data_IF_331588249342
#
_entry.id   IF_331588249342
#
_cell.length_a   1.000
_cell.length_b   1.000
_cell.length_c   1.000
_cell.angle_alpha   90.00
_cell.angle_beta   90.00
_cell.angle_gamma   90.00
#
_symmetry.space_group_name_H-M   'P 1'
#
loop_
_entity.id
_entity.type
_entity.pdbx_description
1 polymer ?
#
# COMPACT_ATOMS: atom_id res chain seq x y z
N UNK A 1 -22.93 -0.44 -3.85
CA UNK A 1 -23.50 0.47 -5.14
C UNK A 1 -24.99 -0.69 -5.88
N UNK A 2 -24.20 -1.54 -6.39
CA UNK A 2 -24.91 -2.90 -7.28
C UNK A 2 -26.41 -3.16 -6.59
N UNK A 3 -26.63 -3.45 -5.12
CA UNK A 3 -27.60 -3.96 -4.58
C UNK A 3 -28.19 -2.89 -4.24
N UNK A 4 -27.90 -1.41 -4.32
CA UNK A 4 -28.73 -0.08 -3.59
C UNK A 4 -29.07 0.26 -4.76
N UNK A 5 -29.04 -0.05 -6.23
CA UNK A 5 -29.81 0.78 -7.25
C UNK A 5 -31.12 0.72 -7.61
N UNK A 6 -32.01 -0.10 -6.57
CA UNK A 6 -33.06 -0.59 -6.66
C UNK A 6 -33.74 0.58 -5.48
N UNK A 7 -33.16 1.13 -5.04
CA UNK A 7 -33.14 2.41 -4.02
C UNK A 7 -32.82 3.83 -4.62
N UNK A 8 -34.10 4.87 -4.03
CA UNK A 8 -33.65 6.28 -4.21
C UNK A 8 -32.15 6.65 -4.14
N UNK A 9 -31.64 7.99 -4.44
CA UNK A 9 -30.37 8.11 -4.20
C UNK A 9 -30.54 8.53 -2.31
N UNK A 10 -31.09 9.29 -2.37
CA UNK A 10 -31.20 9.54 -0.45
C UNK A 10 -31.70 8.61 0.05
N UNK A 11 -32.68 7.62 -0.18
CA UNK A 11 -32.42 6.30 0.70
C UNK A 11 -31.03 5.22 0.77
N UNK A 12 -30.22 5.47 -0.57
CA UNK A 12 -29.14 4.62 -0.76
C UNK A 12 -28.23 5.23 -0.05
N UNK A 13 -27.90 6.77 0.32
CA UNK A 13 -27.19 7.40 0.70
C UNK A 13 -26.89 6.70 2.48
N UNK A 14 -28.29 6.99 2.89
CA UNK A 14 -28.28 6.86 4.56
C UNK A 14 -28.34 4.94 4.51
N UNK A 15 -28.59 4.15 3.89
CA UNK A 15 -27.77 3.00 4.16
C UNK A 15 -26.57 2.79 4.21
N UNK A 16 -25.86 3.42 3.06
CA UNK A 16 -24.32 3.41 2.91
C UNK A 16 -23.75 3.84 3.97
N UNK A 17 -24.40 5.44 4.92
CA UNK A 17 -24.01 5.42 6.05
C UNK A 17 -24.32 4.93 7.31
N UNK A 18 -25.64 4.11 7.13
CA UNK A 18 -25.28 3.32 8.52
C UNK A 18 -24.71 2.06 8.73
N UNK A 19 -24.36 1.37 7.57
CA UNK A 19 -23.39 0.46 7.38
C UNK A 19 -21.60 1.26 7.46
N UNK A 20 -21.75 2.16 7.19
CA UNK A 20 -20.05 2.46 7.52
C UNK A 20 -20.04 2.69 8.81
N UNK A 21 -20.51 3.63 9.90
CA UNK A 21 -21.57 3.59 10.68
C UNK A 21 -20.93 2.67 11.57
N UNK A 22 -21.77 1.27 11.34
CA UNK A 22 -22.01 0.14 11.72
C UNK A 22 -23.68 0.44 12.44
N UNK A 23 -24.00 1.30 12.63
CA UNK A 23 -25.27 2.17 12.70
C UNK A 23 -26.77 1.32 12.61
N UNK A 24 -27.02 0.06 13.73
CA UNK A 24 -27.99 -0.49 13.29
C UNK A 24 -29.47 -0.07 13.80
N UNK A 25 -29.53 1.01 14.33
CA UNK A 25 -30.21 1.71 15.19
C UNK A 25 -31.13 2.81 13.83
N UNK A 26 -29.71 3.47 12.93
CA UNK A 26 -30.52 4.47 11.85
C UNK A 26 -30.94 3.41 10.52
N UNK A 27 -30.20 2.02 10.40
CA UNK A 27 -30.58 1.17 9.65
C UNK A 27 -32.18 0.64 9.73
N UNK A 28 -32.47 0.35 11.30
CA UNK A 28 -33.29 -0.13 12.04
C UNK A 28 -34.90 1.19 11.49
N UNK A 29 -34.34 2.82 10.90
CA UNK A 29 -35.88 3.21 10.70
C UNK A 29 -35.78 3.41 9.17
N UNK A 30 -35.36 3.28 8.13
CA UNK A 30 -35.04 2.74 6.87
C UNK A 30 -36.34 1.65 6.69
N UNK A 31 -36.76 2.12 5.65
CA UNK A 31 -38.03 1.61 5.25
C UNK A 31 -37.43 0.26 4.56
N UNK A 32 -37.10 -0.85 4.63
CA UNK A 32 -36.26 -1.69 4.02
C UNK A 32 -37.34 -3.01 4.21
N UNK A 33 -37.11 -3.99 2.56
CA UNK A 33 -37.69 -5.17 3.24
C UNK A 33 -36.98 -6.14 4.21
N UNK A 34 -37.48 -6.86 5.40
CA UNK A 34 -36.87 -7.34 6.47
C UNK A 34 -35.89 -7.95 6.13
N UNK A 35 -36.11 -8.86 5.45
CA UNK A 35 -35.08 -9.90 4.91
C UNK A 35 -33.77 -9.07 4.20
N UNK A 36 -34.11 -8.53 3.50
CA UNK A 36 -32.51 -7.38 3.35
C UNK A 36 -32.10 -6.47 4.19
N UNK A 37 -32.87 -6.13 5.02
CA UNK A 37 -32.27 -5.62 5.88
C UNK A 37 -31.95 -6.48 7.19
N UNK A 38 -31.95 -7.43 7.40
CA UNK A 38 -31.37 -8.86 7.86
C UNK A 38 -30.20 -8.83 7.59
N UNK A 39 -30.21 -8.90 6.24
CA UNK A 39 -29.04 -9.23 5.20
C UNK A 39 -27.87 -8.17 5.55
N UNK A 40 -28.35 -6.80 5.28
CA UNK A 40 -27.18 -5.64 5.62
C UNK A 40 -26.82 -5.85 6.99
N UNK A 41 -27.31 -6.23 7.82
CA UNK A 41 -27.01 -5.96 9.68
C UNK A 41 -25.78 -7.25 9.64
N UNK A 42 -26.31 -8.06 8.82
CA UNK A 42 -25.27 -9.36 9.27
C UNK A 42 -23.98 -8.99 8.09
N UNK A 43 -23.99 -8.33 7.38
CA UNK A 43 -23.12 -7.34 6.47
C UNK A 43 -22.31 -6.49 7.26
N UNK A 44 -22.70 -5.90 8.30
CA UNK A 44 -21.72 -5.19 9.10
C UNK A 44 -21.00 -5.66 9.92
N UNK A 45 -21.26 -6.57 10.18
CA UNK A 45 -20.29 -7.29 10.58
C UNK A 45 -19.50 -8.71 10.39
N UNK A 46 -19.76 -8.38 9.10
CA UNK A 46 -19.01 -9.48 7.99
C UNK A 46 -17.47 -9.62 7.38
N UNK A 47 -16.72 -10.05 8.31
CA UNK A 47 -15.26 -9.85 7.95
C UNK A 47 -14.38 -10.91 8.70
N UNK A 48 -13.04 -10.78 8.28
CA UNK A 48 -12.42 -12.18 7.88
C UNK A 48 -11.94 -12.98 6.98
N UNK A 49 -10.99 -14.12 6.59
CA UNK A 49 -10.67 -14.48 6.25
C UNK A 49 -11.54 -14.08 4.06
N UNK A 50 -10.49 -13.89 3.05
CA UNK A 50 -11.54 -13.72 2.21
C UNK A 50 -12.37 -14.18 1.90
N UNK A 51 -11.83 -15.42 1.67
CA UNK A 51 -13.02 -16.87 1.26
C UNK A 51 -14.17 -17.61 1.83
N UNK A 52 -13.91 -17.35 2.81
CA UNK A 52 -14.97 -17.29 4.10
C UNK A 52 -16.07 -16.16 3.79
N UNK A 53 -15.70 -14.97 3.57
CA UNK A 53 -16.62 -13.69 3.95
C UNK A 53 -17.21 -13.39 2.12
N UNK A 54 -16.32 -14.06 1.35
CA UNK A 54 -17.36 -14.24 -0.01
C UNK A 54 -18.17 -15.18 0.06
N UNK A 55 -18.10 -16.58 0.77
CA UNK A 55 -18.86 -17.37 0.55
C UNK A 55 -20.06 -17.01 1.23
N UNK A 56 -20.09 -16.39 2.59
CA UNK A 56 -21.21 -15.65 3.17
C UNK A 56 -21.83 -14.60 2.65
N UNK A 57 -21.06 -13.51 1.71
CA UNK A 57 -22.06 -12.77 0.94
C UNK A 57 -22.45 -13.33 -0.48
N UNK A 58 -22.01 -14.78 -1.18
CA UNK A 58 -22.66 -15.16 -1.91
C UNK A 58 -24.03 -16.11 -1.26
N UNK A 59 -24.23 -15.86 -0.29
CA UNK A 59 -25.14 -16.86 0.39
C UNK A 59 -26.29 -15.78 0.97
N UNK A 60 -25.80 -14.71 0.99
CA UNK A 60 -27.10 -13.75 1.47
C UNK A 60 -27.75 -12.79 0.22
N UNK A 61 -26.87 -12.40 -0.91
CA UNK A 61 -27.02 -11.78 -1.98
C UNK A 61 -26.95 -12.32 -3.41
N UNK A 62 -26.63 -13.20 -3.16
CA UNK A 62 -26.72 -14.02 -4.97
C UNK A 62 -25.22 -14.05 -5.17
N UNK A 63 -24.90 -14.99 -6.68
CA UNK A 63 -23.87 -14.78 -7.26
C UNK A 63 -23.69 -13.38 -7.67
N UNK A 64 -22.61 -12.62 -8.16
CA UNK A 64 -22.35 -11.65 -8.87
C UNK A 64 -21.13 -11.53 -9.27
N UNK A 65 -20.69 -10.88 -10.68
CA UNK A 65 -19.07 -10.51 -11.08
C UNK A 65 -18.73 -10.06 -10.73
N UNK A 66 -18.76 -9.22 -8.97
CA UNK A 66 -18.34 -8.63 -8.04
C UNK A 66 -17.22 -9.60 -7.37
N UNK A 67 -18.11 -10.35 -6.78
CA UNK A 67 -17.63 -11.68 -6.15
C UNK A 67 -16.86 -12.50 -6.26
N UNK A 68 -17.01 -12.90 -8.08
CA UNK A 68 -15.61 -13.37 -8.88
C UNK A 68 -14.79 -12.84 -9.08
N UNK A 69 -14.77 -11.51 -9.34
CA UNK A 69 -13.75 -11.00 -9.63
C UNK A 69 -12.65 -10.17 -8.25
N UNK A 70 -13.18 -10.80 -6.69
CA UNK A 70 -13.02 -10.86 -5.74
C UNK A 70 -12.00 -11.91 -5.36
N UNK A 71 -12.66 -13.24 -5.61
CA UNK A 71 -12.15 -14.38 -5.35
C UNK A 71 -10.94 -14.80 -6.30
N UNK A 72 -11.09 -14.17 -7.81
CA UNK A 72 -9.90 -14.27 -8.17
C UNK A 72 -8.73 -13.28 -7.61
N UNK A 73 -9.06 -12.17 -7.22
CA UNK A 73 -8.22 -11.23 -6.54
C UNK A 73 -7.44 -11.59 -5.66
N UNK A 74 -7.79 -12.57 -4.55
CA UNK A 74 -7.72 -13.09 -3.68
C UNK A 74 -6.74 -14.38 -3.71
N UNK A 75 -7.01 -15.07 -4.61
CA UNK A 75 -6.56 -16.48 -5.01
C UNK A 75 -5.37 -16.08 -5.70
N UNK A 76 -5.30 -14.93 -6.48
CA UNK A 76 -4.00 -14.73 -7.27
C UNK A 76 -2.62 -13.89 -6.44
N UNK A 77 -3.21 -13.40 -5.13
CA UNK A 77 -2.62 -12.73 -4.26
C UNK A 77 -2.05 -13.46 -3.42
N UNK A 78 -2.99 -15.00 -3.00
CA UNK A 78 -2.59 -15.85 -1.51
C UNK A 78 -1.19 -16.28 -2.07
N UNK A 79 -0.48 -16.69 -2.91
CA UNK A 79 0.47 -17.50 -3.07
C UNK A 79 1.73 -16.05 -2.46
N UNK A 80 1.61 -15.22 -3.06
CA UNK A 80 2.38 -13.95 -2.13
C UNK A 80 2.26 -13.60 -0.64
N UNK A 81 1.28 -13.41 0.09
CA UNK A 81 0.65 -13.23 1.28
C UNK A 81 1.41 -14.70 1.80
N UNK A 82 1.44 -15.43 1.49
CA UNK A 82 1.60 -17.00 2.32
C UNK A 82 3.22 -16.77 2.21
N UNK A 83 3.72 -16.86 1.34
CA UNK A 83 5.16 -16.58 1.23
C UNK A 83 5.74 -15.32 2.35
N UNK A 84 5.70 -14.32 2.60
CA UNK A 84 5.52 -13.15 3.29
C UNK A 84 5.21 -13.12 4.57
N UNK A 85 4.19 -14.02 5.29
CA UNK A 85 3.42 -14.36 6.26
C UNK A 85 2.84 -13.00 6.40
N UNK A 86 1.66 -12.41 4.98
CA UNK A 86 0.91 -11.63 5.38
C UNK A 86 -0.50 -12.16 5.41
N UNK A 87 -1.35 -11.70 6.61
CA UNK A 87 -2.56 -11.93 7.00
C UNK A 87 -3.54 -11.18 6.28
N UNK A 88 -4.90 -11.48 5.37
CA UNK A 88 -5.58 -11.18 4.33
C UNK A 88 -7.02 -11.07 5.20
N UNK A 89 -7.63 -9.93 4.90
CA UNK A 89 -8.82 -9.46 5.89
C UNK A 89 -9.37 -9.03 4.25
N UNK A 90 -11.10 -9.68 4.43
CA UNK A 90 -11.57 -8.86 3.53
C UNK A 90 -12.83 -8.60 4.61
N UNK A 91 -13.13 -7.03 4.45
CA UNK A 91 -14.01 -5.95 5.31
C UNK A 91 -15.11 -5.44 3.99
N UNK A 92 -16.22 -5.75 4.18
CA UNK A 92 -16.83 -5.30 3.04
C UNK A 92 -17.48 -3.75 3.86
N UNK A 93 -17.59 -3.50 4.61
CA UNK A 93 -17.54 -2.05 5.38
C UNK A 93 -16.68 -1.08 5.49
N UNK A 94 -15.21 -1.28 4.94
CA UNK A 94 -14.16 -0.79 4.96
C UNK A 94 -14.29 0.45 3.73
N UNK A 95 -14.63 1.73 4.27
CA UNK A 95 -14.36 2.39 3.22
C UNK A 95 -13.45 3.61 4.18
N UNK A 96 -12.47 4.16 3.69
CA UNK A 96 -11.34 5.56 3.81
C UNK A 96 -12.66 6.32 3.34
N UNK A 97 -12.01 7.91 4.15
CA UNK A 97 -12.89 8.83 4.04
C UNK A 97 -12.56 9.19 2.58
N UNK A 98 -12.23 9.19 1.78
CA UNK A 98 -11.94 10.14 0.90
C UNK A 98 -13.10 9.66 -0.69
N UNK A 99 -14.14 10.30 -0.99
CA UNK A 99 -15.09 9.36 -2.22
C UNK A 99 -14.05 9.48 -3.77
N UNK A 100 -12.95 9.09 -3.37
CA UNK A 100 -12.25 9.33 -4.56
C UNK A 100 -11.66 7.65 -5.32
N UNK A 101 -12.17 6.81 -4.33
CA UNK A 101 -11.86 5.55 -4.83
C UNK A 101 -13.47 4.37 -5.30
N UNK A 102 -13.06 4.43 -6.71
CA UNK A 102 -13.90 3.56 -7.26
C UNK A 102 -14.16 1.89 -7.51
N UNK A 103 -13.61 1.60 -6.41
CA UNK A 103 -13.22 -0.29 -6.62
C UNK A 103 -13.00 -0.89 -4.97
N UNK A 104 -11.74 -1.60 -5.60
CA UNK A 104 -11.01 -2.06 -4.21
C UNK A 104 -10.18 -1.19 -3.41
N UNK A 105 -9.80 -1.10 -2.02
CA UNK A 105 -8.93 -0.29 -1.15
C UNK A 105 -8.77 -1.18 -0.50
N UNK A 106 -7.89 -0.35 -0.11
CA UNK A 106 -6.86 -1.55 0.80
C UNK A 106 -5.95 -0.54 2.01
N UNK A 107 -5.50 -1.43 3.24
CA UNK A 107 -4.72 -0.59 3.85
C UNK A 107 -3.66 -1.58 4.50
N UNK A 108 -2.38 -1.90 4.27
CA UNK A 108 -1.32 -2.28 4.96
C UNK A 108 -1.37 -2.01 6.70
N UNK A 109 -1.45 -3.05 7.47
CA UNK A 109 -1.06 -2.51 9.04
C UNK A 109 -0.26 -3.55 9.53
N UNK A 110 0.78 -3.14 10.24
CA UNK A 110 2.11 -3.84 11.03
C UNK A 110 1.38 -3.93 12.54
N UNK A 111 1.40 -4.83 12.91
CA UNK A 111 0.84 -5.39 14.19
C UNK A 111 2.76 -5.31 15.27
N UNK A 112 2.93 -4.26 15.90
CA UNK A 112 4.23 -5.02 16.55
C UNK A 112 3.64 -5.12 17.84
N UNK A 113 3.84 -5.66 18.95
CA UNK A 113 3.38 -5.80 20.28
C UNK A 113 2.03 -5.41 20.28
N UNK A 114 1.40 -4.67 21.39
CA UNK A 114 -0.29 -4.25 21.54
C UNK A 114 -0.51 -2.99 20.62
N UNK A 115 0.38 -2.64 19.58
CA UNK A 115 0.13 -1.42 18.88
C UNK A 115 0.13 -1.50 17.12
N UNK A 116 -0.53 -1.05 16.34
CA UNK A 116 -0.74 -1.05 15.04
C UNK A 116 -0.73 0.35 14.36
N UNK A 117 0.19 -0.15 13.30
CA UNK A 117 0.76 0.90 12.37
C UNK A 117 -0.10 0.54 11.02
N UNK A 118 -0.40 1.88 10.47
CA UNK A 118 -0.75 1.78 9.24
C UNK A 118 0.40 2.34 7.89
N UNK A 119 1.17 1.33 7.73
CA UNK A 119 1.96 1.83 6.43
C UNK A 119 1.78 2.14 5.59
N UNK A 120 0.78 1.32 4.92
CA UNK A 120 0.21 1.99 3.59
C UNK A 120 -1.16 1.61 3.44
N UNK A 121 -1.42 2.71 2.32
CA UNK A 121 -3.17 2.80 2.16
C UNK A 121 -3.46 3.18 0.76
N UNK A 122 -3.87 2.40 0.08
CA UNK A 122 -4.22 2.69 -1.50
C UNK A 122 -5.45 1.75 -2.13
N UNK A 123 -5.62 2.09 -3.11
CA UNK A 123 -7.07 1.94 -3.84
C UNK A 123 -7.19 1.83 -5.61
N UNK A 124 -8.37 1.46 -5.86
CA UNK A 124 -8.07 2.16 -7.48
C UNK A 124 -9.14 3.50 -7.31
N UNK A 125 -9.12 4.75 -8.33
CA UNK A 125 -9.80 5.74 -8.44
C UNK A 125 -9.89 5.94 -9.73
N UNK A 126 -10.73 5.46 -10.44
CA UNK A 126 -10.76 5.63 -11.93
C UNK A 126 -11.32 7.30 -11.85
N UNK A 127 -12.44 7.82 -10.77
CA UNK A 127 -12.67 8.96 -10.98
C UNK A 127 -11.80 9.99 -10.85
N UNK A 128 -11.05 10.25 -10.12
CA UNK A 128 -9.67 10.70 -10.21
C UNK A 128 -9.17 10.71 -11.75
N UNK A 129 -8.59 10.08 -12.32
CA UNK A 129 -8.21 10.19 -13.49
C UNK A 129 -9.13 10.50 -14.48
N UNK A 130 -10.48 10.40 -14.56
CA UNK A 130 -11.40 10.74 -15.84
C UNK A 130 -11.60 12.34 -15.13
N UNK A 131 -11.94 13.03 -13.83
CA UNK A 131 -11.28 14.39 -13.28
C UNK A 131 -10.11 15.12 -14.09
N UNK A 132 -8.94 14.66 -14.20
CA UNK A 132 -8.08 15.05 -14.79
C UNK A 132 -8.17 15.05 -16.31
N UNK A 133 -7.98 14.16 -16.55
CA UNK A 133 -8.71 13.60 -18.18
C UNK A 133 -10.05 12.86 -18.43
N UNK A 134 -10.95 14.07 -19.05
CA UNK A 134 -12.20 14.13 -18.76
C UNK A 134 -12.27 13.34 -20.53
N UNK A 135 -11.46 12.79 -21.37
CA UNK A 135 -11.55 12.37 -22.89
C UNK A 135 -11.09 11.00 -22.73
N UNK A 136 -10.75 10.49 -21.47
CA UNK A 136 -9.98 9.07 -21.49
C UNK A 136 -11.69 7.96 -21.79
N UNK A 137 -11.60 7.19 -22.59
CA UNK A 137 -12.73 6.05 -22.83
C UNK A 137 -12.61 5.31 -21.75
N UNK A 138 -11.43 5.07 -21.08
CA UNK A 138 -11.49 3.65 -19.67
C UNK A 138 -10.08 4.16 -18.48
N UNK A 139 -10.85 5.33 -17.85
CA UNK A 139 -10.17 5.95 -16.97
C UNK A 139 -9.46 4.84 -15.86
N UNK A 140 -8.36 4.54 -15.90
CA UNK A 140 -8.07 3.24 -15.13
C UNK A 140 -7.26 3.86 -13.89
N UNK A 141 -7.50 4.47 -13.03
CA UNK A 141 -6.20 4.56 -11.63
C UNK A 141 -6.12 3.91 -10.70
N UNK A 142 -4.98 3.45 -10.15
CA UNK A 142 -4.33 2.64 -9.42
C UNK A 142 -3.33 3.03 -8.43
N UNK A 143 -3.51 3.04 -7.03
CA UNK A 143 -1.94 3.58 -6.57
C UNK A 143 -2.40 3.46 -4.63
N UNK A 144 -1.19 3.92 -4.04
CA UNK A 144 -1.38 3.64 -2.72
C UNK A 144 0.00 4.59 -2.37
N UNK A 145 -0.01 5.41 -1.03
CA UNK A 145 0.46 6.15 -0.18
C UNK A 145 1.33 4.95 0.85
N UNK A 146 2.53 5.14 1.24
CA UNK A 146 3.43 4.86 2.59
C UNK A 146 3.50 6.01 3.27
N UNK A 147 3.24 5.10 4.87
CA UNK A 147 3.39 6.13 6.45
C UNK A 147 4.78 5.99 6.42
N UNK A 148 5.95 6.78 6.27
CA UNK A 148 7.66 6.58 6.33
C UNK A 148 7.54 6.82 7.97
N UNK A 149 6.63 7.46 8.75
CA UNK A 149 7.02 7.63 10.05
C UNK A 149 6.51 6.60 10.82
N UNK A 150 5.65 5.78 10.41
CA UNK A 150 4.90 4.72 10.92
C UNK A 150 6.12 3.51 10.59
N UNK A 151 6.85 3.27 9.31
CA UNK A 151 7.78 2.47 9.18
C UNK A 151 8.80 2.51 10.00
N UNK A 152 9.56 4.01 10.31
CA UNK A 152 10.50 3.65 11.36
C UNK A 152 10.09 3.41 12.55
N UNK A 153 9.01 3.90 13.20
CA UNK A 153 8.52 3.15 14.65
C UNK A 153 8.88 2.00 14.21
N UNK A 154 8.98 1.05 13.47
CA UNK A 154 9.06 -0.50 13.33
C UNK A 154 10.33 -1.01 13.04
N UNK A 155 11.05 0.16 12.50
CA UNK A 155 12.57 -0.10 11.64
C UNK A 155 13.32 0.06 12.91
N UNK A 156 13.72 -0.95 14.22
CA UNK A 156 14.50 -0.79 15.05
C UNK A 156 15.98 -0.08 15.07
N UNK A 157 16.75 -0.71 13.98
CA UNK A 157 17.97 -0.25 13.41
C UNK A 157 17.56 -0.24 12.27
N UNK A 158 18.49 1.08 12.26
CA UNK A 158 18.27 1.68 10.27
C UNK A 158 19.86 0.77 10.11
N UNK A 159 20.20 0.74 9.06
CA UNK A 159 21.62 -0.23 8.92
C UNK A 159 22.45 0.14 9.34
N UNK A 160 23.08 -1.11 10.55
CA UNK A 160 24.30 -1.33 11.29
C UNK A 160 25.51 -1.36 10.87
N UNK A 161 25.64 -0.31 9.13
CA UNK A 161 26.54 -0.78 8.76
C UNK A 161 27.31 0.65 9.05
N UNK A 162 28.04 0.02 10.19
CA UNK A 162 29.34 1.13 10.84
C UNK A 162 30.24 1.23 9.81
N UNK A 163 30.39 0.42 8.50
CA UNK A 163 31.21 0.66 7.59
C UNK A 163 30.71 1.90 5.71
N UNK A 164 30.91 2.55 5.76
CA UNK A 164 30.62 3.58 4.97
C UNK A 164 31.55 4.09 4.46
N UNK A 165 31.40 3.61 2.75
CA UNK A 165 33.01 3.83 1.70
C UNK A 165 32.45 4.73 0.68
N UNK A 166 33.45 5.70 0.58
CA UNK A 166 33.54 6.44 -0.13
C UNK A 166 34.45 6.31 -1.52
N UNK A 167 33.98 6.32 -2.61
CA UNK A 167 34.04 6.06 -4.04
C UNK A 167 34.63 7.23 -4.50
N UNK A 168 35.92 7.00 -4.88
CA UNK A 168 36.61 8.04 -5.32
C UNK A 168 37.38 7.18 -6.84
N UNK A 169 37.04 8.15 -8.11
CA UNK A 169 38.28 8.04 -9.25
C UNK A 169 38.95 9.03 -9.66
N UNK A 170 40.22 8.54 -10.64
CA UNK A 170 40.78 10.13 -10.77
C UNK A 170 40.41 10.51 -12.27
N UNK A 171 39.85 9.86 -13.05
CA UNK A 171 39.57 10.45 -14.61
C UNK A 171 38.29 10.14 -14.75
N UNK A 172 37.02 10.86 -15.43
CA UNK A 172 36.02 10.76 -15.96
C UNK A 172 35.28 9.20 -16.85
N UNK A 173 36.44 8.64 -17.32
CA UNK A 173 36.52 7.62 -17.93
C UNK A 173 35.88 6.50 -16.78
N UNK A 174 36.54 6.19 -15.87
CA UNK A 174 36.57 5.60 -14.92
C UNK A 174 35.01 5.77 -14.09
N UNK A 175 34.09 7.01 -14.16
CA UNK A 175 32.45 6.85 -13.81
C UNK A 175 32.09 5.67 -13.76
N UNK A 176 31.92 5.24 -15.04
CA UNK A 176 30.91 4.17 -14.91
C UNK A 176 31.38 2.72 -14.42
N UNK A 177 32.70 2.57 -14.26
CA UNK A 177 33.05 1.21 -13.27
C UNK A 177 33.27 2.21 -11.73
N UNK A 178 33.42 3.56 -11.61
CA UNK A 178 32.66 3.77 -9.87
C UNK A 178 31.26 3.63 -9.67
N UNK A 179 30.43 3.83 -10.92
CA UNK A 179 28.75 3.25 -10.76
C UNK A 179 28.67 2.00 -10.30
N UNK A 180 29.21 0.90 -11.37
CA UNK A 180 29.06 -0.28 -10.81
C UNK A 180 29.39 -0.62 -9.88
N UNK A 181 30.54 -0.65 -9.44
CA UNK A 181 31.14 -0.44 -7.67
C UNK A 181 30.50 -0.04 -6.81
N UNK A 182 29.72 0.88 -6.88
CA UNK A 182 28.29 1.49 -6.08
C UNK A 182 27.81 0.56 -5.85
N UNK A 183 26.75 -0.02 -7.32
CA UNK A 183 25.77 -1.05 -7.33
C UNK A 183 26.42 -2.26 -6.56
N UNK A 184 27.36 -2.71 -6.86
CA UNK A 184 28.03 -3.80 -6.45
C UNK A 184 28.05 -4.04 -4.58
N UNK A 185 28.56 -2.73 -4.02
CA UNK A 185 28.50 -2.69 -3.03
C UNK A 185 27.48 -2.53 -2.21
N UNK A 186 26.40 -1.82 -2.77
CA UNK A 186 24.91 -1.72 -2.17
C UNK A 186 24.02 -3.09 -2.27
N UNK A 187 24.34 -3.75 -3.53
CA UNK A 187 24.07 -5.43 -3.38
C UNK A 187 24.52 -6.36 -1.76
N UNK A 188 25.43 -6.46 -1.21
CA UNK A 188 25.97 -6.54 -0.35
C UNK A 188 26.10 -5.87 0.92
N UNK A 189 25.01 -4.89 0.86
CA UNK A 189 24.31 -3.95 2.08
C UNK A 189 25.04 -3.11 2.85
N UNK A 190 26.35 -3.11 2.01
CA UNK A 190 27.30 -2.08 2.28
C UNK A 190 26.92 -0.28 2.10
N UNK A 191 26.79 0.37 2.90
CA UNK A 191 26.88 1.65 2.37
C UNK A 191 27.76 2.56 1.68
N UNK A 192 27.81 2.94 0.58
CA UNK A 192 28.32 3.48 0.01
C UNK A 192 28.08 5.23 -0.87
N UNK A 193 29.06 6.12 -0.82
CA UNK A 193 28.89 7.38 -1.42
C UNK A 193 29.80 7.53 -2.38
N UNK A 194 29.21 7.85 -3.85
CA UNK A 194 30.19 8.09 -5.06
C UNK A 194 30.43 9.49 -5.27
N UNK A 195 31.74 10.10 -5.33
CA UNK A 195 31.96 11.40 -5.44
C UNK A 195 31.97 11.54 -7.17
N UNK A 196 31.01 12.21 -6.93
CA UNK A 196 30.41 12.51 -9.14
C UNK A 196 31.84 13.53 -9.46
N UNK A 197 32.62 13.91 -9.02
CA UNK A 197 33.53 14.68 -9.49
C UNK A 197 35.22 14.40 -9.52
N UNK A 198 35.82 13.74 -10.53
CA UNK A 198 37.13 12.99 -10.01
C UNK A 198 38.16 13.74 -9.42
N UNK A 199 38.80 13.15 -8.97
CA UNK A 199 39.75 13.34 -7.32
C UNK A 199 41.24 12.87 -7.18
N UNK A 200 41.87 14.25 -7.75
CA UNK A 200 43.39 13.51 -7.96
C UNK A 200 44.28 13.37 -6.47
N UNK A 201 43.61 14.42 -5.70
CA UNK A 201 44.80 14.64 -4.55
C UNK A 201 44.20 13.82 -2.97
N UNK A 202 45.20 13.07 -2.55
CA UNK A 202 44.80 12.27 -1.26
C UNK A 202 44.22 13.44 -0.01
N UNK A 203 44.79 14.36 -0.18
CA UNK A 203 44.41 15.66 1.12
C UNK A 203 42.59 16.02 1.00
N UNK A 204 42.12 16.29 -0.34
CA UNK A 204 41.32 16.26 -0.75
C UNK A 204 39.90 15.26 -0.34
N UNK A 205 40.81 13.58 -0.90
CA UNK A 205 39.92 12.50 -0.55
C UNK A 205 39.42 12.65 0.92
N UNK A 206 40.55 13.02 1.84
CA UNK A 206 40.50 12.35 3.49
C UNK A 206 39.71 13.76 3.88
N UNK A 207 39.47 14.85 3.25
CA UNK A 207 38.55 16.06 3.33
C UNK A 207 36.97 15.31 3.27
N UNK A 208 36.59 14.75 1.96
CA UNK A 208 35.84 14.87 1.55
C UNK A 208 35.42 13.01 2.21
N UNK A 209 36.12 12.19 2.43
CA UNK A 209 35.32 10.96 3.48
C UNK A 209 35.10 11.86 4.83
N UNK A 210 36.13 12.44 5.66
CA UNK A 210 35.63 13.17 6.94
C UNK A 210 34.25 13.56 6.82
N UNK A 211 34.08 14.83 5.58
CA UNK A 211 32.80 15.46 5.18
C UNK A 211 31.70 14.85 5.07
N UNK A 212 31.80 13.49 4.44
CA UNK A 212 30.88 12.33 4.36
C UNK A 212 30.38 11.43 5.17
N UNK A 213 31.23 11.58 6.22
CA UNK A 213 31.29 10.28 7.33
C UNK A 213 31.57 8.98 7.22
N UNK A 214 32.33 8.82 6.22
CA UNK A 214 32.72 7.47 5.63
C UNK A 214 33.83 7.25 6.64
N UNK A 215 34.20 5.81 6.95
CA UNK A 215 34.92 5.10 7.30
C UNK A 215 36.53 4.88 6.02
N UNK A 216 36.18 4.42 4.78
CA UNK A 216 36.97 4.18 4.17
C UNK A 216 37.16 5.22 2.78
N UNK A 217 37.89 4.39 1.85
CA UNK A 217 38.21 5.14 0.53
C UNK A 217 38.34 4.44 -0.51
N UNK A 218 37.17 3.90 -1.20
CA UNK A 218 37.38 3.31 -2.24
C UNK A 218 37.87 4.00 -3.67
N UNK A 219 39.54 3.55 -4.21
CA UNK A 219 39.34 4.08 -5.70
C UNK A 219 39.53 3.20 -6.61
N UNK A 220 38.95 3.83 -7.52
CA UNK A 220 38.41 3.11 -8.81
C UNK A 220 39.93 3.60 -10.04
N UNK A 221 40.24 2.60 -10.10
CA UNK A 221 41.84 2.31 -10.64
C UNK A 221 41.53 2.12 -12.59
#
# INVERSE_FOLDING_TARGET
DLILKKYGSNQSEKIKKSMINLDQDELNTINLDEGFKYALKKLMFTRGEPNEVITKLTNHFGKSQILDDLSFLFDTIKPISDNYGIDIQLDPTFQPHLNLYAGIVFQLICINKDEKYVIAKGGRYDELVKYFNPNEKNPIGLGFSISIDNLRKLIKTGPKSERKILILYKNKDLLSKAINEQKRLHSLNVISILELNPCKNTEIAELLKNNNGCSEILWIK
#
